data_IF_985913315503
#
_entry.id   IF_985913315503
#
_cell.length_a   1.000
_cell.length_b   1.000
_cell.length_c   1.000
_cell.angle_alpha   90.00
_cell.angle_beta   90.00
_cell.angle_gamma   90.00
#
_symmetry.space_group_name_H-M   'P 1'
#
loop_
_entity.id
_entity.type
_entity.pdbx_description
1 polymer ?
#
# COMPACT_ATOMS: atom_id res chain seq x y z
N UNK A 1 12.52 -20.38 0.74
CA UNK A 1 12.38 -19.23 -0.39
C UNK A 1 13.56 -19.73 -1.62
N UNK A 2 13.04 -20.14 -2.79
CA UNK A 2 13.71 -20.24 -3.87
C UNK A 2 13.77 -18.64 -4.63
N UNK A 3 14.94 -18.92 -5.59
CA UNK A 3 15.52 -17.19 -6.41
C UNK A 3 13.89 -17.18 -7.59
N UNK A 4 13.13 -18.01 -8.14
CA UNK A 4 11.94 -18.26 -8.88
C UNK A 4 11.47 -17.37 -8.05
N UNK A 5 10.56 -17.76 -6.88
CA UNK A 5 9.91 -17.33 -6.05
C UNK A 5 9.83 -15.95 -5.55
N UNK A 6 11.26 -15.84 -5.08
CA UNK A 6 11.65 -14.41 -5.00
C UNK A 6 11.44 -13.56 -6.40
N UNK A 7 11.46 -13.92 -6.95
CA UNK A 7 11.71 -13.37 -8.58
C UNK A 7 10.04 -12.84 -9.31
N UNK A 8 9.53 -13.91 -8.91
CA UNK A 8 7.66 -13.43 -9.06
C UNK A 8 7.27 -12.65 -8.20
N UNK A 9 7.44 -12.74 -6.66
CA UNK A 9 6.95 -11.76 -6.05
C UNK A 9 7.33 -10.76 -5.65
N UNK A 10 8.74 -10.92 -6.39
CA UNK A 10 9.27 -9.29 -6.79
C UNK A 10 8.66 -8.21 -7.72
N UNK A 11 8.41 -9.26 -9.02
CA UNK A 11 7.63 -8.59 -10.00
C UNK A 11 5.60 -8.32 -9.39
N UNK A 12 5.56 -9.05 -8.76
CA UNK A 12 4.47 -8.56 -8.08
C UNK A 12 4.07 -7.60 -7.43
N UNK A 13 5.11 -7.44 -5.97
CA UNK A 13 5.11 -6.10 -5.52
C UNK A 13 5.16 -4.76 -6.34
N UNK A 14 6.12 -5.00 -7.31
CA UNK A 14 6.46 -3.85 -8.19
C UNK A 14 5.19 -3.20 -8.71
N UNK A 15 4.48 -4.26 -9.46
CA UNK A 15 3.34 -3.89 -9.92
C UNK A 15 1.83 -3.72 -8.93
N UNK A 16 1.69 -4.66 -8.03
CA UNK A 16 0.88 -4.17 -7.07
C UNK A 16 0.87 -3.04 -6.03
N UNK A 17 1.93 -2.81 -5.87
CA UNK A 17 2.17 -1.44 -4.60
C UNK A 17 1.86 0.36 -5.79
N UNK A 18 1.51 -0.17 -7.21
CA UNK A 18 1.36 0.86 -7.85
C UNK A 18 0.21 1.09 -8.12
N UNK A 19 -0.48 0.21 -8.37
CA UNK A 19 -2.11 0.06 -8.63
C UNK A 19 -2.84 -0.36 -7.23
N UNK A 20 -3.94 0.22 -6.72
CA UNK A 20 -5.00 0.32 -5.69
C UNK A 20 -5.18 -0.76 -5.29
N UNK A 21 -4.91 -2.39 -5.29
CA UNK A 21 -4.77 -3.61 -4.95
C UNK A 21 -4.05 -4.19 -4.49
N UNK A 22 -4.01 -3.65 -3.39
CA UNK A 22 -3.10 -4.33 -1.93
C UNK A 22 -2.31 -5.10 -2.72
N UNK A 23 -0.65 -4.58 -2.21
CA UNK A 23 0.07 -5.34 -2.35
C UNK A 23 0.44 -6.80 -1.79
N UNK A 24 -0.14 -6.22 -0.28
CA UNK A 24 1.03 -7.12 0.93
C UNK A 24 -0.52 -8.38 0.79
N UNK A 25 -1.98 -8.10 0.26
CA UNK A 25 -3.22 -9.51 0.14
C UNK A 25 -2.33 -10.30 -1.24
N UNK A 26 -1.83 -9.95 -2.31
CA UNK A 26 -0.83 -10.67 -3.27
C UNK A 26 0.14 -11.46 -2.85
N UNK A 27 0.98 -11.11 -2.13
CA UNK A 27 2.17 -11.01 -1.45
C UNK A 27 1.84 -12.59 -0.78
N UNK A 28 0.79 -12.52 -0.16
CA UNK A 28 -0.01 -13.80 1.04
C UNK A 28 -0.76 -14.70 -0.25
N UNK A 29 -1.52 -13.93 -0.82
CA UNK A 29 -2.40 -15.08 -1.98
C UNK A 29 -1.04 -15.66 -2.59
N UNK A 30 -0.68 -15.45 -3.29
CA UNK A 30 0.27 -16.11 -4.58
C UNK A 30 1.44 -17.26 -3.75
N UNK A 31 1.75 -17.49 -2.78
CA UNK A 31 2.23 -17.83 -2.37
C UNK A 31 1.51 -19.28 -1.26
N UNK A 32 0.18 -19.24 -1.45
CA UNK A 32 -0.81 -19.76 -0.78
C UNK A 32 -1.41 -20.87 -1.66
N UNK A 33 -1.69 -20.12 -3.02
CA UNK A 33 -2.15 -20.57 -4.52
C UNK A 33 -1.31 -21.47 -5.20
N UNK A 34 0.01 -21.63 -4.93
CA UNK A 34 1.14 -22.06 -5.62
C UNK A 34 1.60 -23.50 -4.41
N UNK A 35 1.45 -23.68 -2.88
CA UNK A 35 1.41 -24.19 -2.02
C UNK A 35 3.18 -23.92 -1.51
N UNK A 36 3.49 -23.24 -2.14
CA UNK A 36 4.96 -22.51 -1.17
C UNK A 36 5.18 -22.15 0.21
N UNK A 37 3.97 -22.03 0.80
CA UNK A 37 3.58 -21.99 1.83
C UNK A 37 3.87 -23.23 2.93
N UNK A 38 3.92 -24.36 2.34
CA UNK A 38 3.75 -25.30 2.64
C UNK A 38 5.53 -26.25 2.74
N UNK A 39 7.03 -25.32 1.85
CA UNK A 39 7.85 -25.18 2.15
C UNK A 39 8.36 -25.14 3.12
N UNK A 40 9.20 -26.31 3.41
CA UNK A 40 10.78 -25.87 4.83
C UNK A 40 11.29 -24.08 4.31
N UNK A 41 11.29 -23.99 5.63
CA UNK A 41 11.76 -22.39 5.68
C UNK A 41 11.14 -21.98 4.96
N UNK A 42 10.52 -21.71 3.70
CA UNK A 42 9.83 -20.91 3.50
C UNK A 42 9.32 -19.71 3.67
N UNK A 43 8.07 -19.20 4.99
CA UNK A 43 8.29 -19.24 6.27
C UNK A 43 8.47 -17.95 6.82
N UNK A 44 10.19 -18.76 7.35
CA UNK A 44 10.86 -17.52 7.72
C UNK A 44 12.07 -16.88 6.86
N UNK A 45 12.17 -17.20 5.38
CA UNK A 45 12.69 -16.27 4.28
C UNK A 45 11.96 -15.48 4.02
N UNK A 46 10.42 -15.89 3.85
CA UNK A 46 9.50 -14.94 3.01
C UNK A 46 9.18 -13.64 4.58
N UNK A 47 8.97 -13.46 5.29
CA UNK A 47 8.84 -12.85 6.58
C UNK A 47 10.21 -11.54 6.36
N UNK A 48 11.60 -12.12 6.11
CA UNK A 48 12.19 -10.91 5.72
C UNK A 48 12.48 -10.39 4.65
N UNK A 49 12.36 -11.22 3.35
CA UNK A 49 11.50 -10.46 2.23
C UNK A 49 10.82 -9.84 1.62
N UNK A 50 9.55 -10.19 2.42
CA UNK A 50 8.59 -9.32 2.43
C UNK A 50 8.96 -8.10 3.05
N UNK A 51 9.46 -7.49 3.91
CA UNK A 51 9.92 -6.06 4.36
C UNK A 51 10.92 -5.75 3.49
N UNK A 52 11.96 -6.50 3.16
CA UNK A 52 12.88 -5.94 1.59
C UNK A 52 12.10 -5.42 0.70
N UNK A 53 11.21 -6.21 0.22
CA UNK A 53 10.45 -6.11 -1.12
C UNK A 53 9.82 -4.81 -0.62
N UNK A 54 8.77 -4.43 0.17
CA UNK A 54 8.19 -3.02 1.02
C UNK A 54 9.61 -1.88 1.32
N UNK A 55 10.57 -2.18 1.84
CA UNK A 55 11.25 -1.10 1.53
C UNK A 55 12.04 -0.69 0.51
N UNK A 56 12.30 -1.72 -0.36
CA UNK A 56 12.50 -1.64 -1.88
C UNK A 56 11.49 -0.47 -3.17
N UNK A 57 10.61 -0.73 -2.57
CA UNK A 57 9.19 0.00 -3.53
C UNK A 57 9.43 1.53 -2.79
N UNK A 58 9.07 1.74 -1.13
CA UNK A 58 9.76 2.66 -0.79
C UNK A 58 10.42 3.31 -1.24
N UNK A 59 11.63 3.20 -1.20
CA UNK A 59 12.87 4.05 -1.64
C UNK A 59 12.60 4.12 -3.05
N UNK A 60 12.00 3.19 -4.51
CA UNK A 60 12.11 3.54 -5.04
C UNK A 60 11.20 4.40 -5.59
N UNK A 61 9.85 4.51 -5.04
CA UNK A 61 8.91 5.89 -5.09
C UNK A 61 9.18 7.28 -4.35
N UNK A 62 10.07 7.21 -3.29
CA UNK A 62 10.65 8.03 -2.96
C UNK A 62 11.84 8.77 -3.16
N UNK A 63 12.59 8.17 -4.51
CA UNK A 63 13.77 8.59 -5.80
C UNK A 63 12.64 9.02 -6.68
N UNK A 64 11.56 8.49 -7.48
CA UNK A 64 10.80 9.00 -8.52
C UNK A 64 10.23 10.28 -8.30
N UNK A 65 9.68 10.18 -6.89
CA UNK A 65 8.46 11.84 -6.54
C UNK A 65 9.47 12.48 -5.68
N UNK A 66 10.88 12.36 -5.92
CA UNK A 66 11.20 13.60 -4.57
C UNK A 66 11.10 14.82 -5.12
N UNK A 67 10.90 15.34 -6.38
CA UNK A 67 10.89 16.25 -6.66
C UNK A 67 9.30 17.20 -6.21
N UNK A 68 8.32 16.02 -6.04
CA UNK A 68 7.17 16.19 -5.22
C UNK A 68 7.06 16.29 -4.36
N UNK A 69 7.13 15.56 -3.42
CA UNK A 69 7.66 15.04 -1.69
C UNK A 69 8.04 16.49 -1.34
N UNK A 70 9.39 16.85 -2.23
CA UNK A 70 10.10 18.01 -1.80
C UNK A 70 9.16 19.50 -1.69
N UNK A 71 8.48 19.58 -2.98
CA UNK A 71 7.52 20.49 -3.07
C UNK A 71 6.21 20.70 -2.02
N UNK A 72 5.67 19.39 -1.80
CA UNK A 72 4.88 19.21 -0.72
C UNK A 72 5.11 19.88 0.74
N UNK A 73 6.33 19.46 1.30
CA UNK A 73 7.06 19.60 1.95
C UNK A 73 6.76 21.06 2.18
N UNK A 74 7.80 22.10 1.48
CA UNK A 74 8.35 23.32 1.39
C UNK A 74 6.73 24.12 1.63
N UNK A 75 5.87 23.62 0.57
CA UNK A 75 4.44 24.73 0.85
C UNK A 75 3.84 24.00 1.92
N UNK A 76 3.74 23.48 3.46
CA UNK A 76 3.41 23.10 3.73
C UNK A 76 4.54 23.90 5.19
N UNK A 77 5.15 23.73 5.46
CA UNK A 77 6.49 25.03 5.69
C UNK A 77 6.48 26.20 5.90
N UNK A 78 6.05 26.67 4.43
CA UNK A 78 5.69 28.18 3.91
C UNK A 78 3.92 28.38 4.72
N UNK A 79 3.13 27.48 4.50
CA UNK A 79 2.15 27.99 4.79
C UNK A 79 2.05 28.33 6.42
N UNK A 80 2.75 27.22 7.42
CA UNK A 80 2.68 27.38 8.79
C UNK A 80 3.55 28.64 8.77
N UNK A 81 4.76 28.62 8.63
CA UNK A 81 5.59 29.54 8.81
C UNK A 81 5.80 31.01 8.09
N UNK A 82 5.10 31.35 6.96
CA UNK A 82 5.02 32.66 6.36
C UNK A 82 3.28 32.75 6.58
N UNK A 83 2.79 32.13 6.15
CA UNK A 83 0.86 32.10 6.74
C UNK A 83 0.58 32.68 5.25
N UNK A 84 1.82 31.94 3.71
CA UNK A 84 1.50 31.73 2.38
C UNK A 84 0.41 30.65 1.86
N UNK A 85 -0.72 30.81 1.48
CA UNK A 85 -1.45 30.12 0.70
C UNK A 85 -1.03 29.14 -0.10
N UNK A 86 -0.61 28.27 -0.29
CA UNK A 86 -0.26 26.97 -1.98
C UNK A 86 -1.18 26.27 -1.63
N UNK A 87 -1.40 25.40 -3.18
CA UNK A 87 -1.78 24.54 -3.27
C UNK A 87 -1.05 22.76 -2.87
N UNK A 88 -0.10 23.11 -2.90
CA UNK A 88 1.37 22.15 -2.39
C UNK A 88 0.67 22.30 -0.58
N UNK A 89 0.92 23.59 -0.36
CA UNK A 89 0.73 23.39 1.04
C UNK A 89 -0.49 22.58 1.82
N UNK A 90 -1.94 23.08 1.18
CA UNK A 90 -2.94 22.13 1.29
C UNK A 90 -2.77 20.80 1.20
N UNK A 91 -2.16 20.60 0.03
CA UNK A 91 -2.22 19.25 -0.22
C UNK A 91 -1.24 18.67 0.78
N UNK A 92 -0.25 19.10 1.47
CA UNK A 92 0.39 18.42 2.18
C UNK A 92 -0.22 18.42 3.62
N UNK A 93 -0.96 19.06 4.19
CA UNK A 93 -1.91 19.20 5.51
C UNK A 93 -2.72 18.26 5.17
N UNK A 94 -3.66 18.10 4.30
CA UNK A 94 -4.37 16.85 3.63
C UNK A 94 -4.12 15.43 3.60
N UNK A 95 -3.20 15.35 3.32
CA UNK A 95 -2.25 14.14 3.56
C UNK A 95 -1.72 13.59 4.69
N UNK A 96 -1.17 14.25 5.63
CA UNK A 96 -1.19 14.13 7.03
C UNK A 96 -2.45 14.30 8.06
N UNK A 97 -3.37 15.28 7.72
CA UNK A 97 -4.86 14.86 8.29
C UNK A 97 -5.79 13.63 8.13
N UNK A 98 -5.77 13.04 6.98
CA UNK A 98 -5.49 11.65 6.22
C UNK A 98 -4.98 10.43 6.81
N UNK A 99 -3.91 10.73 6.88
CA UNK A 99 -2.70 9.20 7.30
C UNK A 99 -2.65 9.42 9.34
N UNK A 100 -3.37 10.03 9.64
CA UNK A 100 -3.75 9.97 11.29
C UNK A 100 -4.47 8.84 11.30
N UNK A 101 -5.99 9.29 11.32
CA UNK A 101 -6.81 8.43 11.59
C UNK A 101 -6.57 7.06 10.40
N UNK A 102 -5.76 6.81 9.37
CA UNK A 102 -5.66 5.97 9.06
C UNK A 102 -4.77 5.12 9.23
N UNK A 103 -3.49 5.75 10.36
CA UNK A 103 -2.73 4.77 10.98
C UNK A 103 -3.23 4.34 12.15
N UNK A 104 -4.11 4.99 13.26
CA UNK A 104 -4.66 4.74 13.88
C UNK A 104 -5.66 3.32 13.71
N UNK A 105 -6.47 3.65 12.91
CA UNK A 105 -7.38 2.69 12.38
C UNK A 105 -6.60 1.42 11.97
N UNK A 106 -5.49 1.50 11.27
CA UNK A 106 -4.63 0.15 11.00
C UNK A 106 -3.90 -0.08 11.88
N UNK A 107 -3.58 0.22 12.96
CA UNK A 107 -2.78 -0.05 14.01
C UNK A 107 -3.90 -0.64 15.31
N UNK A 108 -5.15 -0.43 15.11
CA UNK A 108 -6.18 -0.90 16.10
C UNK A 108 -6.48 -2.18 15.22
N UNK A 109 -7.04 -2.22 14.18
CA UNK A 109 -6.98 -3.09 13.05
C UNK A 109 -5.86 -4.06 13.54
N UNK A 110 -4.90 -4.50 13.11
CA UNK A 110 -3.78 -5.05 13.58
C UNK A 110 -3.20 -5.86 14.12
N UNK A 111 -3.37 -4.66 15.86
CA UNK A 111 -3.54 -5.37 17.06
C UNK A 111 -4.55 -6.64 17.42
N UNK A 112 -5.72 -6.46 16.78
CA UNK A 112 -6.56 -7.18 17.24
C UNK A 112 -7.26 -8.12 16.38
N UNK A 113 -7.08 -7.90 14.73
CA UNK A 113 -7.46 -8.93 14.39
C UNK A 113 -6.13 -9.54 13.10
N UNK A 114 -5.09 -9.44 13.95
CA UNK A 114 -3.82 -9.85 13.04
C UNK A 114 -3.96 -11.52 12.65
N UNK A 115 -4.68 -12.76 13.37
CA UNK A 115 -4.54 -13.56 12.90
C UNK A 115 -6.04 -14.03 12.08
N UNK A 116 -7.00 -12.55 11.93
CA UNK A 116 -7.99 -13.06 11.08
C UNK A 116 -7.32 -12.25 9.58
N UNK A 117 -6.66 -11.31 9.26
CA UNK A 117 -6.64 -10.54 8.53
C UNK A 117 -4.91 -11.60 7.38
N UNK A 118 -4.55 -12.30 7.96
CA UNK A 118 -4.23 -13.61 7.55
C UNK A 118 -4.05 -14.60 7.17
N UNK A 119 -5.62 -14.96 7.24
CA UNK A 119 -6.74 -15.83 6.75
C UNK A 119 -6.74 -15.64 5.22
N UNK A 120 -5.92 -16.35 3.89
CA UNK A 120 -6.17 -16.23 2.55
C UNK A 120 -7.80 -16.22 2.20
N UNK A 121 -8.85 -16.82 2.88
CA UNK A 121 -10.21 -16.87 2.42
C UNK A 121 -10.60 -15.06 2.73
N UNK A 122 -10.30 -14.38 3.78
CA UNK A 122 -10.79 -13.17 4.39
C UNK A 122 -9.75 -12.30 3.28
N UNK A 123 -8.73 -12.31 3.41
CA UNK A 123 -8.23 -11.75 2.11
C UNK A 123 -8.54 -11.52 0.49
N UNK A 124 -9.03 -12.85 0.14
CA UNK A 124 -9.62 -12.72 -0.72
C UNK A 124 -11.23 -12.08 -1.31
N UNK A 125 -12.27 -11.91 0.13
CA UNK A 125 -13.26 -11.32 0.28
C UNK A 125 -12.81 -10.03 0.50
N UNK A 126 -11.69 -9.32 1.20
CA UNK A 126 -11.59 -8.19 1.58
C UNK A 126 -10.99 -7.47 0.26
N UNK A 127 -10.18 -8.17 -0.90
CA UNK A 127 -10.09 -8.18 -2.06
C UNK A 127 -11.26 -7.53 -2.99
N UNK A 128 -12.42 -8.55 -3.37
CA UNK A 128 -13.34 -8.28 -4.14
C UNK A 128 -14.23 -7.51 -3.40
N UNK A 129 -14.50 -7.22 -2.28
CA UNK A 129 -15.30 -6.07 -1.42
C UNK A 129 -14.34 -4.80 -1.88
N UNK A 130 -13.09 -4.49 -2.10
CA UNK A 130 -13.01 -3.36 -1.95
C UNK A 130 -12.19 -2.80 -3.71
N UNK A 131 -12.35 -4.30 -4.49
CA UNK A 131 -12.42 -4.02 -5.86
C UNK A 131 -13.77 -3.84 -6.49
N UNK A 132 -14.93 -3.91 -6.05
CA UNK A 132 -16.22 -3.52 -6.40
C UNK A 132 -16.23 -1.82 -5.94
N UNK A 133 -15.99 -1.75 -4.46
CA UNK A 133 -16.05 -0.18 -4.05
C UNK A 133 -14.95 0.56 -5.51
N UNK A 134 -13.77 0.28 -5.61
CA UNK A 134 -12.83 1.16 -6.25
C UNK A 134 -13.32 1.20 -7.47
N UNK A 135 -14.36 -0.17 -8.09
CA UNK A 135 -15.01 -0.02 -10.20
C UNK A 135 -16.16 1.09 -9.84
N UNK A 136 -16.95 1.06 -8.75
CA UNK A 136 -17.85 2.04 -8.37
C UNK A 136 -17.80 3.56 -7.92
N UNK A 137 -16.44 3.49 -7.67
CA UNK A 137 -16.08 4.72 -7.11
C UNK A 137 -15.69 5.38 -8.64
N UNK A 138 -15.02 4.41 -9.58
CA UNK A 138 -14.24 5.00 -10.80
C UNK A 138 -15.27 5.46 -11.71
N UNK A 139 -16.69 4.17 -12.37
CA UNK A 139 -17.69 4.94 -12.73
C UNK A 139 -18.09 6.21 -12.28
N UNK A 140 -18.55 6.78 -11.05
CA UNK A 140 -18.76 7.97 -10.90
C UNK A 140 -18.34 8.91 -10.96
N UNK A 141 -16.63 8.99 -11.02
CA UNK A 141 -15.84 10.36 -10.93
C UNK A 141 -15.72 10.15 -13.14
N UNK A 142 -15.85 8.76 -13.62
CA UNK A 142 -15.77 8.98 -15.11
C UNK A 142 -17.10 9.77 -15.43
N UNK A 143 -18.12 9.39 -14.82
CA UNK A 143 -19.27 10.10 -15.55
C UNK A 143 -19.46 11.49 -15.68
N UNK A 144 -19.28 12.34 -16.68
CA UNK A 144 -19.68 14.10 -17.01
C UNK A 144 -21.22 14.08 -16.38
N UNK A 145 -20.91 15.15 -15.24
CA UNK A 145 -22.42 15.48 -14.63
C UNK A 145 -23.23 16.25 -15.70
N UNK A 146 -24.38 15.30 -16.53
CA UNK A 146 -24.95 16.16 -17.43
C UNK A 146 -25.81 17.26 -16.55
#
# INVERSE_FOLDING_TARGET
>A
MQVYQALILGVVQGLTELLPISSSAHLNIIPWMFGWVNEPGFEEAFKGFDVALHFGTLLAIAIFFFKDWFGLIKGGYEQVIQKKKSTEGRMFWYIVLATIPGGIIGFILDKFLEDALTKPLIIAIALIVMGIILYLSLIHISEPTR
#
